data_IF_334647975090
#
_entry.id   IF_334647975090
#
_cell.length_a   1.000
_cell.length_b   1.000
_cell.length_c   1.000
_cell.angle_alpha   90.00
_cell.angle_beta   90.00
_cell.angle_gamma   90.00
#
_symmetry.space_group_name_H-M   'P 1'
#
loop_
_entity.id
_entity.type
_entity.pdbx_description
1 polymer ?
#
# COMPACT_ATOMS: atom_id res chain seq x y z
N UNK A 1 -1.87 -6.61 -9.68
CA UNK A 1 -1.63 -7.25 -8.46
C UNK A 1 -2.81 -7.02 -7.96
N UNK A 2 -3.51 -7.87 -7.09
CA UNK A 2 -4.59 -7.62 -5.77
C UNK A 2 -3.85 -7.57 -4.26
N UNK A 3 -4.41 -6.33 -3.70
CA UNK A 3 -3.94 -6.46 -2.07
C UNK A 3 -4.29 -7.27 -1.67
N UNK A 4 -4.97 -8.45 -1.35
CA UNK A 4 -4.74 -9.81 -0.76
C UNK A 4 -3.22 -10.40 -1.29
N UNK A 5 -2.44 -10.41 -2.42
CA UNK A 5 -1.29 -10.95 -2.56
C UNK A 5 -0.57 -10.21 -2.06
N UNK A 6 -0.55 -8.90 -1.89
CA UNK A 6 0.74 -7.82 -1.28
C UNK A 6 0.50 -8.78 0.38
N UNK A 7 -0.97 -8.65 0.69
CA UNK A 7 -0.81 -9.25 2.39
C UNK A 7 -0.34 -10.45 2.14
N UNK A 8 -0.46 -11.56 1.56
CA UNK A 8 0.09 -12.88 1.93
C UNK A 8 1.56 -12.56 1.68
N UNK A 9 2.35 -11.85 0.59
CA UNK A 9 3.36 -11.48 0.81
C UNK A 9 4.24 -11.16 1.55
N UNK A 10 3.77 -9.89 2.18
CA UNK A 10 4.25 -9.47 3.31
C UNK A 10 4.43 -10.63 4.33
N UNK A 11 3.07 -11.15 4.72
CA UNK A 11 2.98 -12.42 5.89
C UNK A 11 3.90 -13.29 5.61
N UNK A 12 4.33 -13.64 4.48
CA UNK A 12 4.72 -15.11 4.28
C UNK A 12 6.70 -14.55 4.72
N UNK A 13 6.97 -13.19 3.81
CA UNK A 13 8.35 -13.07 4.23
C UNK A 13 8.85 -12.39 5.61
N UNK A 14 7.47 -11.40 6.08
CA UNK A 14 8.24 -10.82 7.26
C UNK A 14 7.48 -11.11 8.40
N UNK A 15 6.11 -11.80 8.42
CA UNK A 15 5.25 -12.45 9.38
C UNK A 15 4.40 -11.23 9.92
N UNK A 16 4.22 -10.06 9.33
CA UNK A 16 3.68 -8.91 9.66
C UNK A 16 2.45 -8.90 9.28
N UNK A 17 1.07 -8.19 10.04
CA UNK A 17 -0.04 -8.17 9.97
C UNK A 17 -0.40 -6.35 9.68
N UNK A 18 -1.21 -5.89 8.38
CA UNK A 18 -1.56 -5.11 7.84
C UNK A 18 -2.23 -4.04 9.70
N UNK A 19 -1.89 -3.33 10.00
CA UNK A 19 -2.77 -2.43 10.81
C UNK A 19 -3.43 -0.89 10.30
N UNK A 20 -4.18 -1.29 10.45
CA UNK A 20 -5.46 0.06 10.00
C UNK A 20 -5.73 1.26 10.77
N UNK A 21 -4.86 2.23 10.42
CA UNK A 21 -4.40 3.05 11.95
C UNK A 21 -6.32 4.56 11.76
N UNK A 22 -6.21 4.64 10.28
CA UNK A 22 -7.17 5.55 9.85
C UNK A 22 -8.60 5.61 9.65
N UNK A 23 -9.35 5.96 11.11
CA UNK A 23 -10.87 6.03 10.80
C UNK A 23 -11.55 6.47 9.48
N UNK A 24 -10.98 7.10 9.11
CA UNK A 24 -11.14 8.24 7.59
C UNK A 24 -11.34 7.36 6.29
N UNK A 25 -9.76 6.50 6.60
CA UNK A 25 -9.35 5.72 5.01
C UNK A 25 -9.44 4.31 5.94
N UNK A 26 -10.33 3.57 5.81
CA UNK A 26 -10.88 2.09 6.26
C UNK A 26 -9.83 1.38 5.64
N UNK A 27 -9.73 1.66 4.08
CA UNK A 27 -8.89 0.75 3.03
C UNK A 27 -7.18 0.79 3.48
N UNK A 28 -6.99 2.23 4.28
CA UNK A 28 -5.25 2.56 4.91
C UNK A 28 -4.76 1.39 5.61
N UNK A 29 -3.57 0.68 5.11
CA UNK A 29 -2.93 -0.66 5.97
C UNK A 29 -1.50 -0.01 6.58
N UNK A 30 -0.98 0.01 7.46
CA UNK A 30 0.26 0.41 7.61
C UNK A 30 0.92 -1.05 8.20
N UNK A 31 2.60 -1.17 7.40
CA UNK A 31 3.00 -2.70 8.00
C UNK A 31 4.31 -2.32 8.98
N UNK A 32 4.15 -2.96 10.07
CA UNK A 32 5.31 -2.90 11.41
C UNK A 32 5.81 -3.94 11.04
N UNK A 33 7.31 -3.37 10.96
CA UNK A 33 8.43 -4.62 12.02
C UNK A 33 7.79 -5.03 13.10
N UNK A 34 8.52 -6.07 13.83
CA UNK A 34 7.60 -6.73 14.96
C UNK A 34 9.10 -5.90 15.89
N UNK A 35 9.94 -4.79 15.46
CA UNK A 35 10.46 -4.10 16.17
C UNK A 35 9.74 -2.70 16.75
N UNK A 36 8.60 -2.43 15.88
CA UNK A 36 7.84 -1.24 16.12
C UNK A 36 7.93 0.21 14.85
N UNK A 37 9.05 -0.03 14.30
CA UNK A 37 8.83 0.29 13.12
C UNK A 37 8.18 -0.03 11.72
N UNK A 38 7.53 0.61 11.59
CA UNK A 38 6.73 0.77 10.20
C UNK A 38 8.17 0.78 8.89
N UNK A 39 7.57 0.27 7.83
CA UNK A 39 8.57 0.06 6.50
C UNK A 39 7.77 0.36 4.96
N UNK A 40 6.70 0.51 5.37
CA UNK A 40 5.58 0.42 4.47
C UNK A 40 4.37 0.76 4.93
N UNK A 41 3.58 1.35 3.84
CA UNK A 41 2.17 1.57 3.67
C UNK A 41 0.96 1.39 2.56
N UNK A 42 0.12 0.93 2.37
CA UNK A 42 -0.90 0.86 1.47
C UNK A 42 -1.90 1.85 1.50
N UNK A 43 -1.96 2.92 0.83
CA UNK A 43 -2.60 2.99 0.47
C UNK A 43 -3.91 3.59 -0.53
N UNK A 44 -5.20 3.24 -0.60
CA UNK A 44 -5.92 3.30 -1.17
C UNK A 44 -6.31 5.13 -2.02
N UNK A 45 -6.17 5.18 -2.71
CA UNK A 45 -6.36 7.08 -3.37
C UNK A 45 -7.42 6.75 -4.95
N UNK A 46 -7.68 7.88 -4.73
CA UNK A 46 -8.69 8.39 -5.72
C UNK A 46 -7.23 8.56 -6.96
N UNK A 47 -7.72 8.26 -8.20
CA UNK A 47 -6.97 7.94 -9.74
C UNK A 47 -7.08 9.50 -10.09
N UNK A 48 -8.31 10.17 -9.49
CA UNK A 48 -8.56 11.70 -9.87
C UNK A 48 -7.60 12.41 -9.14
N UNK A 49 -7.07 12.67 -7.79
CA UNK A 49 -6.20 12.75 -6.66
C UNK A 49 -4.44 13.13 -7.62
N UNK A 50 -4.44 11.98 -8.18
CA UNK A 50 -3.17 11.84 -9.15
C UNK A 50 -3.01 12.51 -10.32
N UNK A 51 -4.26 12.98 -11.30
CA UNK A 51 -4.59 13.72 -12.28
C UNK A 51 -4.70 12.57 -13.66
N UNK A 52 -4.94 11.91 -13.08
CA UNK A 52 -6.01 10.50 -13.95
C UNK A 52 -7.02 10.95 -14.20
N UNK A 53 -7.14 10.79 -15.80
CA UNK A 53 -8.85 11.10 -16.11
C UNK A 53 -9.50 9.96 -15.74
N UNK A 54 -8.92 8.77 -15.68
CA UNK A 54 -9.83 7.67 -14.99
C UNK A 54 -10.45 7.62 -13.79
N UNK A 55 -11.80 7.33 -13.86
CA UNK A 55 -12.04 7.17 -12.77
C UNK A 55 -12.21 5.47 -11.72
N UNK A 56 -11.39 5.29 -10.46
CA UNK A 56 -11.38 4.79 -9.93
C UNK A 56 -10.44 5.00 -8.72
N UNK A 57 -10.09 4.37 -7.42
CA UNK A 57 -9.47 4.03 -6.83
C UNK A 57 -8.14 3.29 -6.71
N UNK A 58 -7.22 3.49 -6.67
CA UNK A 58 -5.50 2.63 -6.74
C UNK A 58 -5.04 2.42 -5.81
N UNK A 59 -4.10 1.31 -5.11
CA UNK A 59 -3.67 0.88 -4.01
C UNK A 59 -2.13 1.06 -4.13
N UNK A 60 -2.07 2.33 -3.53
CA UNK A 60 -0.53 2.86 -3.48
C UNK A 60 0.62 1.96 -2.55
N UNK A 61 1.18 1.36 -2.69
CA UNK A 61 2.72 1.08 -2.12
C UNK A 61 3.37 2.26 -2.00
N UNK A 62 3.43 2.81 -0.13
CA UNK A 62 4.77 3.53 -0.17
C UNK A 62 5.58 2.61 0.79
N UNK A 63 6.91 2.76 0.57
CA UNK A 63 7.82 1.80 1.38
C UNK A 63 9.01 2.81 1.90
N UNK A 64 9.21 3.13 2.62
CA UNK A 64 10.90 3.76 3.71
C UNK A 64 11.65 3.30 3.30
N UNK A 65 11.73 1.71 2.32
CA UNK A 65 13.40 1.31 2.02
C UNK A 65 12.69 0.71 0.99
N UNK A 66 12.40 1.15 -0.27
CA UNK A 66 13.19 0.85 -1.57
C UNK A 66 12.53 0.88 -2.52
N UNK A 67 13.00 1.96 -3.39
CA UNK A 67 12.77 2.37 -4.80
C UNK A 67 12.37 1.56 -5.60
N UNK A 68 11.57 1.27 -6.54
CA UNK A 68 10.67 0.46 -7.74
C UNK A 68 9.49 0.48 -7.08
N UNK A 69 8.21 0.89 -7.14
CA UNK A 69 7.19 0.05 -8.32
C UNK A 69 6.16 0.88 -8.83
N UNK A 70 6.43 2.48 -8.75
CA UNK A 70 6.15 3.56 -9.74
C UNK A 70 6.30 3.75 -10.83
N UNK A 71 6.86 2.37 -11.68
CA UNK A 71 6.86 2.19 -13.35
C UNK A 71 5.76 1.11 -13.45
N UNK A 72 4.75 0.51 -13.66
CA UNK A 72 3.60 0.26 -14.41
C UNK A 72 2.56 0.59 -14.72
N UNK A 73 2.10 1.66 -14.94
CA UNK A 73 1.29 2.29 -15.63
C UNK A 73 0.86 3.39 -16.43
N UNK A 74 2.13 2.79 -17.45
CA UNK A 74 2.01 4.09 -18.54
C UNK A 74 1.86 2.77 -19.88
N UNK A 75 0.92 2.37 -20.57
CA UNK A 75 0.40 2.21 -21.02
C UNK A 75 0.30 3.24 -22.06
#
# INVERSE_FOLDING_TARGET
MKREEIFQYVKEQYGTEPEYLWKKDPDSAVLRHKSGKWYAIIMAVEKETLGLEEKGKIDILDKERCICYARYTRG
#
